data_IF_565606541578
#
_entry.id   IF_565606541578
#
_cell.length_a   1.000
_cell.length_b   1.000
_cell.length_c   1.000
_cell.angle_alpha   90.00
_cell.angle_beta   90.00
_cell.angle_gamma   90.00
#
_symmetry.space_group_name_H-M   'P 1'
#
loop_
_entity.id
_entity.type
_entity.pdbx_description
1 polymer ?
#
# COMPACT_ATOMS: atom_id res chain seq x y z
N UNK A 1 -16.32 26.48 -11.30
CA UNK A 1 -16.11 26.86 -10.06
C UNK A 1 -16.28 26.25 -8.95
N UNK A 2 -17.72 25.33 -9.41
CA UNK A 2 -17.56 24.24 -8.00
C UNK A 2 -16.63 22.74 -8.64
N UNK A 3 -17.33 22.44 -10.17
CA UNK A 3 -16.69 21.51 -10.89
C UNK A 3 -15.15 21.19 -11.04
N UNK A 4 -14.43 22.11 -11.25
CA UNK A 4 -13.18 22.16 -11.63
C UNK A 4 -12.14 22.55 -10.06
N UNK A 5 -12.85 22.76 -9.03
CA UNK A 5 -12.52 22.32 -7.53
C UNK A 5 -12.55 20.79 -7.08
N UNK A 6 -13.33 20.31 -7.78
CA UNK A 6 -13.56 18.49 -6.93
C UNK A 6 -12.87 17.86 -8.48
N UNK A 7 -12.29 18.67 -9.18
CA UNK A 7 -11.39 17.71 -10.07
C UNK A 7 -10.04 17.70 -9.85
N UNK A 8 -10.01 19.13 -8.83
CA UNK A 8 -8.44 19.62 -8.45
C UNK A 8 -8.16 18.63 -6.92
N UNK A 9 -9.51 18.60 -5.72
CA UNK A 9 -9.16 17.87 -5.16
C UNK A 9 -8.89 16.04 -5.58
N UNK A 10 -9.72 15.77 -6.81
CA UNK A 10 -9.80 14.30 -7.25
C UNK A 10 -8.39 14.17 -7.16
N UNK A 11 -7.98 15.15 -8.15
CA UNK A 11 -6.06 14.67 -8.52
C UNK A 11 -5.26 15.02 -7.28
N UNK A 12 -5.48 15.73 -6.52
CA UNK A 12 -5.14 15.97 -5.32
C UNK A 12 -4.65 14.80 -4.23
N UNK A 13 -5.86 14.06 -4.29
CA UNK A 13 -6.30 12.89 -3.50
C UNK A 13 -5.46 11.66 -4.47
N UNK A 14 -5.73 11.49 -5.93
CA UNK A 14 -4.30 10.32 -6.36
C UNK A 14 -3.31 10.48 -6.41
N UNK A 15 -2.40 12.13 -6.31
CA UNK A 15 -0.80 12.50 -6.33
C UNK A 15 -0.45 11.79 -4.76
N UNK A 16 -1.61 11.94 -3.90
CA UNK A 16 -0.87 11.68 -2.32
C UNK A 16 -1.63 10.33 -2.13
N UNK A 17 -2.31 9.03 -2.99
CA UNK A 17 -2.29 7.97 -3.46
C UNK A 17 -1.04 7.17 -3.86
N UNK A 18 -0.65 8.17 -5.16
CA UNK A 18 0.51 7.41 -5.47
C UNK A 18 1.93 7.26 -4.36
N UNK A 19 1.86 8.83 -3.77
CA UNK A 19 3.15 9.07 -2.78
C UNK A 19 3.23 7.95 -1.49
N UNK A 20 1.70 8.19 -1.23
CA UNK A 20 1.51 6.53 -0.26
C UNK A 20 2.13 4.95 -0.70
N UNK A 21 1.62 4.78 -2.03
CA UNK A 21 1.97 3.45 -2.62
C UNK A 21 3.21 3.63 -2.85
N UNK A 22 4.02 4.40 -3.49
CA UNK A 22 5.48 4.20 -3.25
C UNK A 22 6.35 4.19 -2.10
N UNK A 23 5.97 5.00 -1.18
CA UNK A 23 6.61 4.75 0.25
C UNK A 23 6.37 3.38 0.42
N UNK A 24 5.11 2.65 0.63
CA UNK A 24 4.88 1.74 1.15
C UNK A 24 5.89 0.52 0.43
N UNK A 25 5.94 0.66 -1.07
CA UNK A 25 6.92 -0.02 -1.68
C UNK A 25 8.13 -0.16 -1.45
N UNK A 26 9.06 1.32 -0.74
CA UNK A 26 10.53 0.83 -0.17
C UNK A 26 10.39 0.55 1.01
N UNK A 27 9.44 0.75 1.87
CA UNK A 27 9.17 0.27 3.04
C UNK A 27 9.16 -1.10 3.01
N UNK A 28 8.27 -1.80 2.25
CA UNK A 28 8.36 -3.43 1.63
C UNK A 28 9.89 -3.76 1.52
N UNK A 29 10.55 -2.85 0.84
CA UNK A 29 11.51 -3.82 -0.08
C UNK A 29 12.81 -3.56 1.38
N UNK A 30 12.76 -2.80 2.16
CA UNK A 30 13.42 -2.23 3.38
C UNK A 30 13.05 -3.61 4.26
N UNK A 31 12.08 -3.94 4.98
CA UNK A 31 11.67 -5.04 5.15
C UNK A 31 11.90 -6.35 5.19
N UNK A 32 12.01 -6.57 3.74
CA UNK A 32 12.33 -8.01 2.84
C UNK A 32 14.06 -8.13 3.40
N UNK A 33 14.40 -7.13 2.85
CA UNK A 33 15.83 -7.20 3.24
C UNK A 33 16.32 -7.27 4.63
N UNK A 34 15.38 -6.95 5.50
CA UNK A 34 15.48 -7.27 7.22
C UNK A 34 15.52 -8.50 7.45
N UNK A 35 14.28 -9.05 6.63
CA UNK A 35 14.00 -10.22 6.78
C UNK A 35 14.71 -11.18 6.91
N UNK A 36 15.39 -10.75 5.39
CA UNK A 36 15.96 -11.95 4.96
C UNK A 36 18.12 -11.96 5.55
N UNK A 37 18.02 -11.13 6.52
CA UNK A 37 19.72 -10.88 6.88
C UNK A 37 19.65 -12.25 8.09
N UNK A 38 21.29 -12.24 8.47
CA UNK A 38 21.38 -13.39 9.08
C UNK A 38 20.71 -14.10 10.99
N UNK A 39 20.48 -12.65 11.03
CA UNK A 39 19.52 -11.89 12.53
C UNK A 39 18.04 -12.58 12.68
N UNK A 40 17.88 -12.65 11.53
CA UNK A 40 16.16 -13.18 11.42
C UNK A 40 16.55 -14.90 11.14
N UNK A 41 17.48 -15.66 10.48
CA UNK A 41 17.27 -16.71 10.46
C UNK A 41 17.36 -17.88 11.30
N UNK A 42 15.89 -18.50 11.03
CA UNK A 42 15.04 -19.12 11.95
C UNK A 42 16.21 -20.46 12.49
N UNK A 43 15.97 -20.45 13.97
CA UNK A 43 16.55 -21.86 14.78
C UNK A 43 15.82 -22.33 15.17
N UNK A 44 14.58 -22.74 14.85
CA UNK A 44 13.48 -23.32 15.37
C UNK A 44 11.98 -23.49 13.76
N UNK A 45 11.72 -24.02 13.44
CA UNK A 45 10.50 -24.29 12.49
C UNK A 45 9.74 -23.87 12.92
N UNK A 46 9.48 -23.31 14.09
CA UNK A 46 8.16 -22.12 14.10
C UNK A 46 8.50 -21.02 13.81
N UNK A 47 9.62 -20.48 14.33
CA UNK A 47 10.19 -19.62 13.54
C UNK A 47 10.48 -19.12 11.77
N UNK A 48 10.35 -20.28 11.62
CA UNK A 48 10.58 -20.31 10.26
C UNK A 48 9.65 -20.37 9.13
N UNK A 49 8.03 -21.06 9.87
CA UNK A 49 7.11 -21.05 9.67
C UNK A 49 6.38 -19.74 9.81
N UNK A 50 6.63 -18.96 10.40
CA UNK A 50 6.11 -16.91 10.69
C UNK A 50 7.00 -16.19 9.68
N UNK A 51 8.30 -16.61 9.29
CA UNK A 51 8.45 -16.21 8.28
C UNK A 51 8.07 -16.11 6.79
N UNK A 52 8.09 -17.40 7.06
CA UNK A 52 7.86 -17.78 5.64
C UNK A 52 6.36 -17.17 5.15
N UNK A 53 5.47 -17.41 6.02
CA UNK A 53 4.14 -16.92 6.07
C UNK A 53 4.31 -15.32 5.82
N UNK A 54 4.93 -14.55 6.58
CA UNK A 54 5.49 -12.86 6.25
C UNK A 54 5.79 -12.62 4.88
N UNK A 55 6.60 -13.51 4.12
CA UNK A 55 6.97 -13.11 3.19
C UNK A 55 5.71 -13.51 1.91
N UNK A 56 4.91 -14.61 2.28
CA UNK A 56 3.99 -14.73 1.50
C UNK A 56 2.65 -13.53 1.18
N UNK A 57 3.27 -13.33 2.83
CA UNK A 57 1.50 -12.12 3.05
C UNK A 57 2.46 -10.68 2.33
N UNK A 58 4.07 -10.78 2.18
CA UNK A 58 4.52 -9.77 1.70
C UNK A 58 4.23 -9.73 -0.12
N UNK A 59 3.88 -10.19 -0.71
CA UNK A 59 4.22 -10.77 -1.99
C UNK A 59 2.49 -10.79 -2.31
N UNK A 60 1.67 -10.88 -1.71
CA UNK A 60 -0.01 -10.69 -1.55
C UNK A 60 -0.03 -9.14 -1.78
N UNK A 61 0.59 -8.65 -1.05
CA UNK A 61 0.63 -6.96 -0.42
C UNK A 61 1.17 -6.52 -1.64
N UNK A 62 1.80 -6.75 -2.18
CA UNK A 62 2.79 -6.19 -2.97
C UNK A 62 1.67 -6.20 -4.34
N UNK A 63 1.15 -7.42 -5.07
CA UNK A 63 0.70 -7.46 -6.10
C UNK A 63 -0.53 -6.46 -6.29
N UNK A 64 -1.31 -6.46 -4.58
CA UNK A 64 -2.27 -5.59 -4.64
C UNK A 64 -1.91 -4.18 -4.72
N UNK A 65 -1.11 -3.49 -3.91
CA UNK A 65 -0.50 -2.30 -4.18
C UNK A 65 -0.15 -2.14 -5.57
N UNK A 66 0.55 -3.24 -6.65
CA UNK A 66 0.70 -2.55 -8.29
C UNK A 66 -0.73 -2.54 -8.84
N UNK A 67 -1.58 -3.80 -8.77
CA UNK A 67 -2.70 -3.54 -8.83
C UNK A 67 -3.02 -1.89 -8.96
N UNK A 68 -3.38 -2.03 -7.34
CA UNK A 68 -3.61 -0.45 -7.04
C UNK A 68 -2.97 0.93 -8.09
N UNK A 69 -2.20 0.75 -8.45
CA UNK A 69 -1.04 1.37 -8.66
C UNK A 69 -1.61 2.16 -10.42
N UNK A 70 -1.84 1.15 -10.95
CA UNK A 70 -2.42 0.76 -12.16
C UNK A 70 -4.11 1.23 -12.06
N UNK A 71 -4.67 0.62 -11.07
CA UNK A 71 -6.04 1.63 -10.93
C UNK A 71 -5.66 3.19 -11.27
N UNK A 72 -5.02 3.73 -10.33
CA UNK A 72 -4.82 5.02 -9.79
C UNK A 72 -4.34 5.52 -11.12
N UNK A 73 -3.33 5.71 -12.14
CA UNK A 73 -2.74 5.80 -12.95
C UNK A 73 -3.75 6.10 -14.02
N UNK A 74 -5.20 4.90 -14.22
CA UNK A 74 -5.80 4.92 -14.92
C UNK A 74 -7.03 5.72 -14.84
N UNK A 75 -7.26 5.69 -13.96
CA UNK A 75 -8.48 6.84 -13.15
C UNK A 75 -7.47 8.32 -13.30
N UNK A 76 -6.27 8.37 -13.22
CA UNK A 76 -5.56 9.90 -13.50
C UNK A 76 -6.01 10.51 -14.64
N UNK A 77 -5.39 9.32 -15.50
CA UNK A 77 -5.43 9.70 -17.20
C UNK A 77 -7.10 9.41 -17.71
N UNK A 78 -8.00 9.48 -17.23
CA UNK A 78 -9.47 9.59 -17.23
C UNK A 78 -9.89 11.09 -16.93
N UNK A 79 -8.99 12.11 -15.75
CA UNK A 79 -9.52 13.18 -15.36
C UNK A 79 -9.44 14.06 -16.41
N UNK A 80 -8.50 14.32 -17.13
CA UNK A 80 -8.20 14.81 -18.52
C UNK A 80 -9.54 14.43 -19.70
N UNK A 81 -9.97 13.62 -19.93
CA UNK A 81 -11.53 13.24 -20.83
C UNK A 81 -12.65 13.98 -19.98
N UNK A 82 -12.35 13.94 -18.58
CA UNK A 82 -13.68 14.88 -17.77
C UNK A 82 -13.84 16.13 -17.95
N UNK A 83 -12.14 17.14 -17.69
CA UNK A 83 -12.51 18.60 -18.17
C UNK A 83 -13.51 18.59 -19.40
N UNK A 84 -13.43 17.80 -20.41
CA UNK A 84 -13.51 18.16 -21.95
C UNK A 84 -15.14 17.58 -21.82
N UNK A 85 -15.64 16.67 -21.29
CA UNK A 85 -17.17 16.16 -21.05
C UNK A 85 -18.42 17.12 -20.64
N UNK A 86 -19.04 17.28 -20.93
CA UNK A 86 -19.64 18.71 -20.62
C UNK A 86 -21.38 17.84 -20.32
N UNK A 87 -21.29 16.49 -20.18
CA UNK A 87 -22.67 16.18 -19.37
C UNK A 87 -22.62 15.91 -17.88
N UNK A 88 -23.50 15.94 -17.29
CA UNK A 88 -23.53 16.13 -15.66
C UNK A 88 -23.53 14.59 -15.31
N UNK A 89 -24.03 13.68 -16.19
CA UNK A 89 -24.21 11.93 -15.68
C UNK A 89 -22.38 12.14 -16.08
N UNK A 90 -21.93 12.21 -16.57
CA UNK A 90 -20.34 11.38 -16.73
C UNK A 90 -19.97 12.09 -14.84
N UNK A 91 -19.94 13.27 -14.61
CA UNK A 91 -19.08 13.45 -13.50
C UNK A 91 -19.30 12.88 -12.18
N UNK A 92 -20.93 12.07 -12.40
CA UNK A 92 -21.33 11.56 -10.90
C UNK A 92 -20.84 10.15 -10.95
N UNK A 93 -20.97 8.96 -12.19
CA UNK A 93 -20.19 7.75 -12.40
C UNK A 93 -18.75 7.87 -12.45
N UNK A 94 -17.93 8.72 -12.27
CA UNK A 94 -16.85 9.21 -12.09
C UNK A 94 -16.38 9.21 -10.73
N UNK A 95 -17.44 10.37 -9.91
CA UNK A 95 -16.60 10.61 -8.76
C UNK A 95 -17.47 9.21 -7.75
N UNK A 96 -18.24 8.29 -8.42
CA UNK A 96 -18.62 7.07 -7.68
C UNK A 96 -17.44 6.26 -7.76
N UNK A 97 -16.61 6.44 -8.84
CA UNK A 97 -15.92 5.16 -9.24
C UNK A 97 -14.23 6.05 -8.20
N UNK A 98 -14.18 7.27 -8.21
CA UNK A 98 -12.97 7.66 -7.46
C UNK A 98 -13.47 6.95 -5.67
N UNK A 99 -14.74 7.68 -5.85
CA UNK A 99 -14.91 6.86 -4.06
C UNK A 99 -14.49 4.88 -3.64
N UNK A 100 -15.27 4.35 -4.24
CA UNK A 100 -14.76 3.45 -4.81
C UNK A 100 -13.06 3.11 -4.96
N UNK A 101 -12.24 3.46 -5.24
CA UNK A 101 -10.95 3.74 -5.53
C UNK A 101 -10.30 4.22 -4.14
N UNK A 102 -11.07 5.46 -3.51
CA UNK A 102 -10.54 5.93 -2.29
C UNK A 102 -10.41 4.44 -1.13
N UNK A 103 -11.93 3.76 -1.06
CA UNK A 103 -12.29 3.39 0.07
C UNK A 103 -11.30 1.74 -0.79
N UNK A 104 -11.06 1.53 -1.70
CA UNK A 104 -9.75 0.50 -1.89
C UNK A 104 -8.37 0.58 -1.53
N UNK A 105 -7.99 1.71 -1.59
CA UNK A 105 -6.71 2.67 -0.87
C UNK A 105 -6.78 2.41 0.47
N UNK A 106 -7.63 2.63 1.00
CA UNK A 106 -8.13 2.92 2.70
C UNK A 106 -7.87 1.68 3.21
N UNK A 107 -8.45 0.71 2.53
CA UNK A 107 -8.44 -1.03 2.93
C UNK A 107 -6.87 -1.48 2.95
N UNK A 108 -6.61 -1.04 1.93
CA UNK A 108 -4.93 -1.51 1.02
C UNK A 108 -3.91 -1.21 2.31
N UNK A 109 -4.02 0.14 2.58
CA UNK A 109 -3.20 0.43 3.93
C UNK A 109 -3.26 0.28 5.37
N UNK A 110 -4.99 0.56 5.70
CA UNK A 110 -4.96 -0.53 6.63
C UNK A 110 -4.24 -1.75 7.23
N UNK A 111 -4.81 -2.87 5.79
CA UNK A 111 -4.26 -4.23 6.03
C UNK A 111 -2.46 -3.77 5.93
N UNK A 112 -1.99 -3.19 5.07
CA UNK A 112 -0.74 -2.94 5.26
C UNK A 112 -0.19 -2.83 6.66
N UNK A 113 -0.67 -1.99 7.02
CA UNK A 113 -0.12 -1.13 8.34
C UNK A 113 -0.35 -2.57 9.28
N UNK A 114 -1.55 -3.21 9.59
CA UNK A 114 -1.25 -4.38 10.61
C UNK A 114 -0.38 -5.41 10.28
N UNK A 115 0.02 -6.24 8.64
CA UNK A 115 0.83 -6.93 8.56
C UNK A 115 2.38 -5.94 9.17
N UNK A 116 2.34 -4.79 8.81
CA UNK A 116 3.91 -4.26 9.45
C UNK A 116 4.04 -4.45 10.61
N UNK A 117 2.73 -4.10 11.70
CA UNK A 117 2.55 -4.45 13.03
C UNK A 117 3.61 -5.49 13.70
N UNK A 118 2.77 -6.86 12.67
CA UNK A 118 2.58 -8.18 12.94
C UNK A 118 4.42 -8.46 12.87
N UNK A 119 4.72 -7.80 11.39
CA UNK A 119 6.37 -8.22 11.40
C UNK A 119 6.87 -7.46 12.68
N UNK A 120 7.06 -6.53 13.19
CA UNK A 120 7.80 -5.33 13.86
C UNK A 120 7.85 -6.30 15.12
N UNK A 121 6.65 -6.45 15.87
CA UNK A 121 6.78 -7.52 17.16
C UNK A 121 7.66 -8.76 16.85
N UNK A 122 7.27 -9.23 16.09
CA UNK A 122 8.24 -10.56 15.29
C UNK A 122 9.36 -10.34 15.71
N UNK A 123 9.99 -9.01 15.03
CA UNK A 123 11.36 -8.34 14.58
C UNK A 123 12.03 -7.93 15.77
N UNK A 124 10.92 -7.45 16.61
CA UNK A 124 11.40 -6.88 18.38
C UNK A 124 11.78 -7.83 19.02
N UNK A 125 10.75 -9.08 18.66
CA UNK A 125 11.25 -9.92 19.73
C UNK A 125 12.53 -11.11 19.47
N UNK A 126 12.77 -11.10 18.15
CA UNK A 126 14.30 -12.00 17.63
C UNK A 126 15.45 -10.91 18.21
N UNK A 127 15.22 -9.49 18.15
CA UNK A 127 16.22 -8.36 18.41
C UNK A 127 16.92 -8.24 19.67
N UNK A 128 15.45 -8.56 20.78
CA UNK A 128 15.42 -8.62 22.01
C UNK A 128 16.05 -10.12 22.57
N UNK A 129 16.06 -11.11 21.85
CA UNK A 129 16.56 -12.47 21.90
C UNK A 129 18.41 -12.36 21.67
N UNK A 130 18.45 -11.93 20.50
CA UNK A 130 20.13 -11.48 20.38
C UNK A 130 20.43 -10.09 20.77
N UNK A 131 20.13 -10.02 22.19
CA UNK A 131 21.21 -9.20 22.80
C UNK A 131 22.78 -8.92 22.51
N UNK A 132 23.15 -8.29 22.33
CA UNK A 132 24.86 -9.11 22.31
C UNK A 132 25.00 -8.62 24.46
N UNK A 133 26.02 -10.04 24.49
CA UNK A 133 26.57 -10.08 25.50
C UNK A 133 27.72 -9.02 25.70
N UNK A 134 27.44 -7.75 25.74
CA UNK A 134 28.83 -6.67 26.29
C UNK A 134 28.97 -7.03 27.69
#
# INVERSE_FOLDING_TARGET
MKRERQIAVMHGELQTWKSYLQFIADEMAFIQRLLDSYVFEPRTPKLFERLENFKQHFDSSKAERCSLSEFIKNHENGLGGIFECTQDECDGHYYEKHLSLKNRVDRYIETYINLKKEVYDYAGAILKKKKPLY
#
